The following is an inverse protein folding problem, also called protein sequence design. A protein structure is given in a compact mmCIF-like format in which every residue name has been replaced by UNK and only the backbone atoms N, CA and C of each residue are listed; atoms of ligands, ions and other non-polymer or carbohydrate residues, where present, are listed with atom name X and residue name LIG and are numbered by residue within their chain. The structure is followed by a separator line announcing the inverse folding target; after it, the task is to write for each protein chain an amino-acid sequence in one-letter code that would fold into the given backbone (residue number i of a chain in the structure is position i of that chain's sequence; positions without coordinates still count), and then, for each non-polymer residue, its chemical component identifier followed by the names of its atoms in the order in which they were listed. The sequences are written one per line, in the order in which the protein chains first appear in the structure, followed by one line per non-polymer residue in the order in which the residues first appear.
data_IF_162486023958
#
_entry.id   IF_162486023958
#
_cell.length_a   1.000
_cell.length_b   1.000
_cell.length_c   1.000
_cell.angle_alpha   90.00
_cell.angle_beta   90.00
_cell.angle_gamma   90.00
#
_symmetry.space_group_name_H-M   'P 1'
#
loop_
_entity.id
_entity.type
_entity.pdbx_description
1 polymer ?
2 non-polymer ?
3 non-polymer ?
4 non-polymer ?
5 water ?
#
# COMPACT_ATOMS: atom_id res chain seq x y z
N UNK A 1 15.50 2.86 -6.02
CA UNK A 1 14.13 2.98 -5.39
C UNK A 1 14.12 2.22 -4.04
N UNK A 2 12.95 2.03 -3.48
CA UNK A 2 12.81 1.49 -2.14
C UNK A 2 13.36 0.04 -2.04
N UNK A 3 13.09 -0.79 -3.04
CA UNK A 3 13.60 -2.16 -3.12
C UNK A 3 15.13 -2.18 -3.11
N UNK A 4 15.72 -1.33 -3.94
CA UNK A 4 17.18 -1.22 -3.90
C UNK A 4 17.71 -0.83 -2.51
N UNK A 5 17.13 0.15 -1.88
CA UNK A 5 17.56 0.58 -0.55
C UNK A 5 17.60 -0.53 0.49
N UNK A 6 16.59 -1.40 0.46
CA UNK A 6 16.53 -2.56 1.35
C UNK A 6 17.71 -3.49 1.10
N UNK A 7 18.09 -3.64 -0.18
CA UNK A 7 19.27 -4.46 -0.53
C UNK A 7 20.54 -3.74 -0.03
N UNK A 8 20.58 -2.43 -0.13
CA UNK A 8 21.75 -1.64 0.30
C UNK A 8 21.92 -1.77 1.81
N UNK A 9 20.84 -1.61 2.57
CA UNK A 9 20.90 -1.70 4.05
C UNK A 9 21.27 -3.12 4.50
N UNK A 10 20.60 -4.12 3.96
CA UNK A 10 20.87 -5.51 4.33
C UNK A 10 22.34 -5.90 4.04
N UNK A 11 22.95 -5.25 3.06
CA UNK A 11 24.35 -5.51 2.61
C UNK A 11 25.37 -5.26 3.72
N UNK A 12 25.08 -4.24 4.54
CA UNK A 12 25.95 -3.84 5.60
C UNK A 12 25.07 -3.46 6.80
N UNK A 13 24.21 -4.41 7.14
CA UNK A 13 23.13 -4.19 8.11
C UNK A 13 23.67 -3.72 9.47
N UNK A 14 24.71 -4.36 9.99
CA UNK A 14 25.19 -3.95 11.30
C UNK A 14 25.77 -2.48 11.38
N UNK A 15 26.42 -2.03 10.33
CA UNK A 15 26.92 -0.67 10.26
C UNK A 15 25.77 0.35 10.13
N UNK A 16 24.79 0.08 9.25
CA UNK A 16 23.62 0.93 9.06
C UNK A 16 22.80 0.89 10.29
N UNK A 17 22.69 -0.27 10.93
CA UNK A 17 21.82 -0.33 12.12
C UNK A 17 22.42 0.46 13.29
N UNK A 18 23.73 0.28 13.56
CA UNK A 18 24.38 1.14 14.54
C UNK A 18 24.27 2.61 14.23
N UNK A 19 24.61 3.04 13.00
CA UNK A 19 24.64 4.44 12.64
C UNK A 19 23.32 5.12 12.67
N UNK A 20 22.27 4.45 12.18
CA UNK A 20 20.96 5.06 12.18
C UNK A 20 20.38 5.18 13.61
N UNK A 21 20.53 4.12 14.38
CA UNK A 21 20.10 4.15 15.78
C UNK A 21 20.81 5.23 16.65
N UNK A 22 22.12 5.38 16.47
CA UNK A 22 22.86 6.45 17.13
C UNK A 22 22.31 7.82 16.66
N UNK A 23 22.03 7.94 15.39
CA UNK A 23 21.47 9.16 14.85
C UNK A 23 20.15 9.49 15.53
N UNK A 24 19.29 8.50 15.64
CA UNK A 24 18.06 8.57 16.44
C UNK A 24 18.21 9.03 17.88
N UNK A 25 19.01 8.30 18.67
CA UNK A 25 19.20 8.68 20.09
C UNK A 25 19.81 10.05 20.29
N UNK A 26 20.71 10.46 19.42
CA UNK A 26 21.39 11.72 19.63
C UNK A 26 20.53 12.84 19.15
N UNK A 27 19.71 12.57 18.14
CA UNK A 27 18.77 13.59 17.64
C UNK A 27 17.66 13.78 18.67
N UNK A 28 17.30 12.70 19.39
CA UNK A 28 16.20 12.72 20.35
C UNK A 28 16.67 12.13 21.67
N UNK A 29 17.48 12.90 22.41
CA UNK A 29 18.21 12.31 23.55
C UNK A 29 17.28 11.79 24.67
N UNK A 30 16.03 12.30 24.68
CA UNK A 30 15.11 11.82 25.66
C UNK A 30 14.62 10.42 25.39
N UNK A 31 14.83 9.91 24.18
CA UNK A 31 14.53 8.54 23.90
C UNK A 31 15.55 7.55 24.45
N UNK A 32 16.72 8.00 24.83
CA UNK A 32 17.65 7.08 25.38
C UNK A 32 17.15 6.43 26.67
N UNK A 33 16.30 7.15 27.41
CA UNK A 33 15.82 6.60 28.65
C UNK A 33 15.21 5.20 28.54
N UNK A 34 14.90 4.73 27.32
CA UNK A 34 14.17 3.46 27.19
C UNK A 34 15.12 2.34 27.16
N UNK A 35 16.39 2.73 27.06
CA UNK A 35 17.45 1.81 26.78
C UNK A 35 18.43 1.92 27.92
N UNK A 36 18.15 1.23 29.03
CA UNK A 36 18.83 1.42 30.33
C UNK A 36 20.34 1.25 30.30
N UNK A 37 20.80 0.25 29.57
CA UNK A 37 22.21 -0.08 29.46
C UNK A 37 23.01 0.80 28.47
N UNK A 38 22.34 1.77 27.85
CA UNK A 38 22.97 2.64 26.82
C UNK A 38 23.19 4.03 27.38
N UNK A 39 22.63 4.25 28.55
CA UNK A 39 22.74 5.54 29.22
C UNK A 39 24.17 5.70 29.59
N UNK A 40 24.67 6.91 29.33
CA UNK A 40 25.97 7.38 29.80
C UNK A 40 27.11 6.81 29.02
N UNK A 41 26.87 6.43 27.78
CA UNK A 41 27.91 5.96 26.89
C UNK A 41 28.04 6.86 25.62
N UNK A 42 29.26 7.08 25.20
CA UNK A 42 29.50 7.77 23.94
C UNK A 42 29.25 6.83 22.75
N UNK A 43 29.25 7.39 21.54
CA UNK A 43 28.94 6.61 20.32
C UNK A 43 29.96 5.48 20.18
N UNK A 44 31.22 5.81 20.46
CA UNK A 44 32.25 4.87 20.18
C UNK A 44 32.21 3.84 21.31
N UNK A 45 31.90 4.20 22.54
CA UNK A 45 31.72 3.19 23.55
C UNK A 45 30.62 2.21 23.22
N UNK A 46 29.53 2.68 22.63
CA UNK A 46 28.44 1.80 22.27
C UNK A 46 28.87 0.90 21.14
N UNK A 47 29.54 1.47 20.12
CA UNK A 47 29.91 0.68 18.98
C UNK A 47 30.91 -0.39 19.40
N UNK A 48 31.52 -0.26 20.56
CA UNK A 48 32.43 -1.30 21.09
C UNK A 48 31.78 -2.38 21.99
N UNK A 49 30.50 -2.24 22.35
CA UNK A 49 29.77 -3.21 23.17
C UNK A 49 29.09 -4.15 22.20
N UNK A 50 29.47 -5.44 22.18
CA UNK A 50 28.93 -6.39 21.24
C UNK A 50 27.38 -6.50 21.32
N UNK A 51 26.78 -6.46 22.52
CA UNK A 51 25.35 -6.58 22.65
C UNK A 51 24.57 -5.32 22.15
N UNK A 52 25.28 -4.19 22.02
CA UNK A 52 24.68 -3.00 21.38
C UNK A 52 24.52 -3.28 19.87
N UNK A 53 25.58 -3.67 19.20
CA UNK A 53 25.45 -4.07 17.80
C UNK A 53 24.46 -5.22 17.63
N UNK A 54 24.47 -6.19 18.53
CA UNK A 54 23.56 -7.32 18.45
C UNK A 54 22.06 -6.94 18.54
N UNK A 55 21.65 -6.09 19.46
CA UNK A 55 20.26 -5.62 19.62
C UNK A 55 19.80 -4.76 18.47
N UNK A 56 20.69 -3.93 18.01
CA UNK A 56 20.31 -2.98 16.96
C UNK A 56 20.17 -3.68 15.63
N UNK A 57 21.06 -4.64 15.35
CA UNK A 57 20.94 -5.38 14.14
C UNK A 57 19.58 -6.11 14.10
N UNK A 58 19.18 -6.73 15.23
CA UNK A 58 17.90 -7.43 15.32
C UNK A 58 16.75 -6.48 15.09
N UNK A 59 16.89 -5.24 15.56
CA UNK A 59 15.84 -4.26 15.36
C UNK A 59 15.70 -3.99 13.84
N UNK A 60 16.84 -3.75 13.16
CA UNK A 60 16.81 -3.31 11.75
C UNK A 60 16.55 -4.50 10.83
N UNK A 61 16.93 -5.69 11.29
CA UNK A 61 16.55 -6.90 10.58
C UNK A 61 15.00 -7.01 10.43
N UNK A 62 14.28 -6.87 11.55
CA UNK A 62 12.83 -6.94 11.49
C UNK A 62 12.29 -5.75 10.69
N UNK A 63 12.82 -4.54 10.93
CA UNK A 63 12.43 -3.44 10.04
C UNK A 63 12.52 -3.68 8.47
N UNK A 64 13.58 -4.32 8.01
CA UNK A 64 13.72 -4.64 6.59
C UNK A 64 12.73 -5.70 6.12
N UNK A 65 12.38 -6.63 7.00
CA UNK A 65 11.43 -7.70 6.71
C UNK A 65 10.09 -7.06 6.50
N UNK A 66 9.76 -6.09 7.35
CA UNK A 66 8.48 -5.39 7.28
C UNK A 66 8.44 -4.57 6.01
N UNK A 67 9.54 -3.86 5.73
CA UNK A 67 9.68 -3.12 4.48
C UNK A 67 9.55 -3.99 3.25
N UNK A 68 10.17 -5.16 3.26
CA UNK A 68 10.16 -6.04 2.10
C UNK A 68 8.74 -6.63 1.87
N UNK A 69 8.01 -6.81 2.94
CA UNK A 69 6.68 -7.37 2.79
C UNK A 69 5.62 -6.37 2.32
N UNK A 70 5.94 -5.09 2.44
CA UNK A 70 5.06 -3.99 2.06
C UNK A 70 4.84 -3.89 0.59
N UNK A 71 3.68 -3.35 0.21
CA UNK A 71 3.34 -3.11 -1.22
C UNK A 71 3.20 -1.61 -1.43
N UNK A 72 3.96 -1.02 -2.38
CA UNK A 72 4.02 0.45 -2.57
C UNK A 72 4.17 1.21 -1.24
N UNK A 73 5.06 0.73 -0.35
CA UNK A 73 5.31 1.38 0.99
C UNK A 73 4.19 1.27 2.01
N UNK A 74 3.19 0.42 1.72
CA UNK A 74 2.14 0.12 2.74
C UNK A 74 2.42 -1.25 3.42
N UNK A 75 2.70 -1.25 4.75
CA UNK A 75 2.99 -2.46 5.53
C UNK A 75 1.76 -3.34 5.77
N UNK A 76 2.00 -4.64 5.96
CA UNK A 76 0.92 -5.58 6.25
C UNK A 76 0.39 -5.26 7.60
N UNK A 77 -0.93 -5.40 7.77
CA UNK A 77 -1.55 -5.18 9.07
C UNK A 77 -0.95 -6.08 10.14
N UNK A 78 -0.56 -7.29 9.74
CA UNK A 78 -0.09 -8.25 10.70
C UNK A 78 1.30 -7.88 11.20
N UNK A 79 2.12 -7.31 10.32
CA UNK A 79 3.44 -6.83 10.79
C UNK A 79 3.29 -5.70 11.78
N UNK A 80 2.37 -4.79 11.51
CA UNK A 80 2.10 -3.75 12.45
C UNK A 80 1.67 -4.34 13.81
N UNK A 81 0.80 -5.37 13.79
CA UNK A 81 0.34 -5.98 15.02
C UNK A 81 1.49 -6.57 15.82
N UNK A 82 2.43 -7.23 15.18
CA UNK A 82 3.58 -7.77 15.89
C UNK A 82 4.32 -6.72 16.69
N UNK A 83 4.55 -5.57 16.07
CA UNK A 83 5.32 -4.47 16.67
C UNK A 83 4.71 -3.82 17.92
N UNK A 84 3.38 -3.78 17.95
CA UNK A 84 2.57 -3.22 19.03
C UNK A 84 2.51 -4.18 20.21
N UNK A 85 2.48 -5.46 19.95
CA UNK A 85 2.35 -6.37 21.09
C UNK A 85 3.55 -7.09 21.52
N UNK A 86 4.70 -6.70 20.97
CA UNK A 86 6.00 -7.07 21.55
C UNK A 86 6.12 -6.48 22.95
N UNK A 87 6.44 -7.32 23.93
CA UNK A 87 6.42 -6.84 25.31
C UNK A 87 7.41 -5.70 25.55
N UNK A 88 8.42 -5.59 24.68
CA UNK A 88 9.44 -4.54 24.73
C UNK A 88 8.96 -3.19 24.29
N UNK A 89 7.86 -3.20 23.55
CA UNK A 89 7.25 -1.99 23.00
C UNK A 89 6.00 -1.57 23.80
N UNK A 90 5.72 -2.29 24.91
CA UNK A 90 4.51 -2.10 25.75
C UNK A 90 4.20 -0.64 26.17
N UNK A 91 5.24 0.14 26.44
CA UNK A 91 4.96 1.50 26.92
C UNK A 91 5.17 2.62 25.89
N UNK A 92 5.11 2.31 24.60
CA UNK A 92 5.46 3.33 23.60
C UNK A 92 4.24 3.86 22.98
N UNK A 93 4.37 5.00 22.38
CA UNK A 93 3.31 5.49 21.56
C UNK A 93 3.78 5.72 20.10
N UNK A 94 2.86 6.02 19.20
CA UNK A 94 3.30 6.23 17.81
C UNK A 94 4.29 7.39 17.65
N UNK A 95 4.30 8.29 18.64
CA UNK A 95 5.22 9.41 18.55
C UNK A 95 6.64 8.91 18.61
N UNK A 96 6.89 7.80 19.30
CA UNK A 96 8.27 7.28 19.40
C UNK A 96 8.79 6.77 18.04
N UNK A 97 7.88 6.12 17.29
CA UNK A 97 8.15 5.58 15.96
C UNK A 97 8.30 6.70 14.95
N UNK A 98 7.43 7.72 15.01
CA UNK A 98 7.64 8.95 14.17
C UNK A 98 9.05 9.54 14.24
N UNK A 99 9.62 9.67 15.45
CA UNK A 99 10.92 10.19 15.65
C UNK A 99 11.97 9.28 15.06
N UNK A 100 11.86 7.98 15.25
CA UNK A 100 12.84 7.13 14.61
C UNK A 100 12.82 7.38 13.07
N UNK A 101 11.64 7.49 12.47
CA UNK A 101 11.62 7.72 11.03
C UNK A 101 12.11 9.09 10.56
N UNK A 102 11.83 10.12 11.31
CA UNK A 102 12.43 11.40 11.02
C UNK A 102 13.95 11.22 10.96
N UNK A 103 14.53 10.53 11.92
CA UNK A 103 16.00 10.45 12.05
C UNK A 103 16.56 9.68 10.89
N UNK A 104 15.84 8.61 10.62
CA UNK A 104 16.17 7.70 9.54
C UNK A 104 16.19 8.44 8.14
N UNK A 105 15.18 9.25 7.88
CA UNK A 105 15.10 9.92 6.59
C UNK A 105 16.16 10.99 6.52
N UNK A 106 16.38 11.70 7.62
CA UNK A 106 17.46 12.72 7.75
C UNK A 106 18.81 12.09 7.51
N UNK A 107 19.01 10.93 8.11
CA UNK A 107 20.25 10.17 7.82
C UNK A 107 20.47 9.86 6.34
N UNK A 108 19.44 9.34 5.69
CA UNK A 108 19.46 9.06 4.24
C UNK A 108 19.72 10.29 3.37
N UNK A 109 19.04 11.39 3.67
CA UNK A 109 19.26 12.62 2.90
C UNK A 109 20.74 13.10 3.05
N UNK A 110 21.29 13.01 4.26
CA UNK A 110 22.64 13.53 4.56
C UNK A 110 23.74 12.63 4.07
N UNK A 111 23.46 11.34 3.90
CA UNK A 111 24.45 10.42 3.40
C UNK A 111 24.97 10.67 1.94
N UNK A 112 26.10 10.06 1.61
CA UNK A 112 26.57 10.07 0.22
C UNK A 112 25.52 9.51 -0.73
N UNK A 113 25.12 8.25 -0.41
CA UNK A 113 24.27 7.30 -1.14
C UNK A 113 22.96 7.89 -1.68
N UNK A 114 22.45 7.29 -2.74
CA UNK A 114 21.20 7.74 -3.31
C UNK A 114 20.02 6.89 -2.83
N UNK A 115 19.57 7.17 -1.62
CA UNK A 115 18.41 6.45 -1.11
C UNK A 115 17.16 7.10 -1.67
N UNK A 116 16.09 6.37 -1.66
CA UNK A 116 14.80 6.87 -2.10
C UNK A 116 14.10 7.40 -0.88
N UNK A 117 14.58 8.58 -0.46
CA UNK A 117 14.25 9.06 0.87
C UNK A 117 12.75 9.42 0.96
N UNK A 118 12.14 9.89 -0.14
CA UNK A 118 10.71 10.16 -0.14
C UNK A 118 9.92 8.86 0.16
N UNK A 119 10.29 7.71 -0.40
CA UNK A 119 9.57 6.42 -0.17
C UNK A 119 9.70 5.95 1.27
N UNK A 120 10.87 6.16 1.92
CA UNK A 120 11.05 5.86 3.35
C UNK A 120 10.18 6.76 4.21
N UNK A 121 10.06 8.01 3.78
CA UNK A 121 9.12 8.98 4.41
C UNK A 121 7.68 8.42 4.35
N UNK A 122 7.21 8.13 3.16
CA UNK A 122 5.92 7.43 2.95
C UNK A 122 5.78 6.17 3.76
N UNK A 123 6.78 5.30 3.71
CA UNK A 123 6.75 4.06 4.53
C UNK A 123 6.54 4.25 6.01
N UNK A 124 7.30 5.17 6.62
CA UNK A 124 7.15 5.57 8.06
C UNK A 124 5.73 6.08 8.39
N UNK A 125 5.20 6.98 7.58
CA UNK A 125 3.85 7.50 7.77
C UNK A 125 2.82 6.41 7.66
N UNK A 126 2.99 5.53 6.69
CA UNK A 126 2.09 4.39 6.57
C UNK A 126 2.19 3.40 7.78
N UNK A 127 3.39 3.19 8.33
CA UNK A 127 3.54 2.27 9.48
C UNK A 127 2.94 2.85 10.74
N UNK A 128 3.12 4.14 10.93
CA UNK A 128 2.59 4.82 12.10
C UNK A 128 1.03 4.70 12.00
N UNK A 129 0.49 4.98 10.83
CA UNK A 129 -0.96 4.84 10.61
C UNK A 129 -1.37 3.41 10.94
N UNK A 130 -0.63 2.41 10.47
CA UNK A 130 -0.96 1.03 10.81
C UNK A 130 -0.85 0.65 12.25
N UNK A 131 0.10 1.27 12.95
CA UNK A 131 0.30 0.99 14.38
C UNK A 131 -0.88 1.48 15.20
N UNK A 132 -1.40 2.67 14.86
CA UNK A 132 -2.53 3.14 15.57
C UNK A 132 -3.72 2.21 15.31
N UNK A 133 -3.92 1.80 14.04
CA UNK A 133 -5.01 0.88 13.73
C UNK A 133 -4.90 -0.41 14.51
N UNK A 134 -3.69 -0.85 14.88
CA UNK A 134 -3.48 -2.02 15.76
C UNK A 134 -3.62 -1.69 17.24
N UNK A 135 -3.98 -0.43 17.53
CA UNK A 135 -4.28 0.03 18.87
C UNK A 135 -3.14 0.61 19.69
N UNK A 136 -2.02 0.89 19.04
CA UNK A 136 -0.99 1.61 19.77
C UNK A 136 -1.49 3.05 20.03
N UNK A 137 -1.19 3.62 21.20
CA UNK A 137 -1.61 4.98 21.54
C UNK A 137 -0.85 6.07 20.79
N UNK B 1 -5.88 14.35 -8.40
CA UNK B 1 -5.26 13.03 -8.20
C UNK B 1 -6.25 11.88 -7.98
N UNK B 2 -5.77 10.73 -7.50
CA UNK B 2 -6.61 9.55 -7.28
C UNK B 2 -7.83 9.80 -6.40
N UNK B 3 -7.64 10.46 -5.26
CA UNK B 3 -8.73 10.73 -4.38
C UNK B 3 -9.76 11.67 -4.99
N UNK B 4 -9.31 12.67 -5.73
CA UNK B 4 -10.22 13.47 -6.58
C UNK B 4 -11.00 12.69 -7.64
N UNK B 5 -10.35 11.77 -8.33
CA UNK B 5 -11.01 11.02 -9.39
C UNK B 5 -12.19 10.25 -8.89
N UNK B 6 -12.09 9.71 -7.67
CA UNK B 6 -13.16 8.97 -7.03
C UNK B 6 -14.37 9.85 -6.91
N UNK B 7 -14.15 11.09 -6.48
CA UNK B 7 -15.24 12.02 -6.36
C UNK B 7 -15.83 12.39 -7.72
N UNK B 8 -14.97 12.52 -8.74
CA UNK B 8 -15.43 12.91 -10.07
C UNK B 8 -16.36 11.86 -10.64
N UNK B 9 -15.94 10.62 -10.54
CA UNK B 9 -16.77 9.53 -11.04
C UNK B 9 -18.07 9.37 -10.22
N UNK B 10 -17.94 9.44 -8.88
CA UNK B 10 -19.17 9.45 -8.04
C UNK B 10 -20.14 10.55 -8.39
N UNK B 11 -19.66 11.66 -8.86
CA UNK B 11 -20.54 12.74 -9.25
C UNK B 11 -21.40 12.54 -10.48
N UNK B 12 -21.06 11.59 -11.34
CA UNK B 12 -21.82 11.32 -12.54
C UNK B 12 -21.71 9.81 -12.79
N UNK B 13 -22.02 9.03 -11.78
CA UNK B 13 -21.61 7.61 -11.70
C UNK B 13 -22.20 6.78 -12.85
N UNK B 14 -23.52 6.84 -13.01
CA UNK B 14 -24.14 6.09 -14.08
C UNK B 14 -23.54 6.42 -15.48
N UNK B 15 -23.26 7.69 -15.80
CA UNK B 15 -22.67 8.01 -17.11
C UNK B 15 -21.27 7.40 -17.27
N UNK B 16 -20.42 7.64 -16.29
CA UNK B 16 -19.06 7.06 -16.32
C UNK B 16 -19.13 5.57 -16.27
N UNK B 17 -19.97 4.96 -15.41
CA UNK B 17 -19.96 3.50 -15.32
C UNK B 17 -20.32 2.86 -16.70
N UNK B 18 -21.36 3.39 -17.35
CA UNK B 18 -21.76 2.84 -18.63
C UNK B 18 -20.70 3.08 -19.69
N UNK B 19 -20.17 4.31 -19.77
CA UNK B 19 -19.13 4.64 -20.76
C UNK B 19 -17.89 3.81 -20.60
N UNK B 20 -17.41 3.61 -19.37
CA UNK B 20 -16.18 2.83 -19.16
C UNK B 20 -16.46 1.33 -19.41
N UNK B 21 -17.61 0.85 -18.97
CA UNK B 21 -17.89 -0.56 -19.19
C UNK B 21 -18.08 -0.86 -20.66
N UNK B 22 -18.72 0.04 -21.39
CA UNK B 22 -18.78 -0.14 -22.86
C UNK B 22 -17.38 -0.09 -23.52
N UNK B 23 -16.51 0.80 -23.05
CA UNK B 23 -15.15 0.91 -23.51
C UNK B 23 -14.48 -0.44 -23.38
N UNK B 24 -14.63 -1.06 -22.18
CA UNK B 24 -14.13 -2.42 -21.89
C UNK B 24 -14.73 -3.47 -22.83
N UNK B 25 -16.04 -3.52 -22.95
CA UNK B 25 -16.60 -4.53 -23.79
C UNK B 25 -16.29 -4.39 -25.32
N UNK B 26 -16.13 -3.17 -25.82
CA UNK B 26 -15.73 -2.89 -27.21
C UNK B 26 -14.25 -3.07 -27.46
N UNK B 27 -13.47 -2.89 -26.42
CA UNK B 27 -12.02 -3.11 -26.57
C UNK B 27 -11.72 -4.60 -26.50
N UNK B 28 -12.49 -5.34 -25.71
CA UNK B 28 -12.29 -6.81 -25.53
C UNK B 28 -13.56 -7.55 -25.75
N UNK B 29 -13.90 -7.73 -27.04
CA UNK B 29 -15.21 -8.30 -27.33
C UNK B 29 -15.42 -9.71 -26.79
N UNK B 30 -14.33 -10.47 -26.70
CA UNK B 30 -14.37 -11.81 -26.05
C UNK B 30 -14.95 -11.81 -24.61
N UNK B 31 -14.82 -10.67 -23.89
CA UNK B 31 -15.20 -10.61 -22.47
C UNK B 31 -16.68 -10.62 -22.26
N UNK B 32 -17.38 -10.28 -23.33
CA UNK B 32 -18.85 -10.28 -23.36
C UNK B 32 -19.40 -11.69 -23.13
N UNK B 33 -18.61 -12.74 -23.34
CA UNK B 33 -19.15 -14.08 -23.13
C UNK B 33 -19.45 -14.43 -21.71
N UNK B 34 -19.03 -13.58 -20.77
CA UNK B 34 -19.43 -13.75 -19.37
C UNK B 34 -20.70 -13.00 -19.10
N UNK B 35 -21.08 -12.15 -20.05
CA UNK B 35 -22.26 -11.29 -19.95
C UNK B 35 -23.16 -11.60 -21.13
N UNK B 36 -23.86 -12.73 -20.97
CA UNK B 36 -24.86 -13.31 -21.90
C UNK B 36 -25.79 -12.37 -22.69
N UNK B 37 -26.64 -11.59 -22.01
CA UNK B 37 -27.65 -10.77 -22.71
C UNK B 37 -27.11 -9.47 -23.33
N UNK B 38 -25.76 -9.30 -23.36
CA UNK B 38 -25.15 -8.09 -23.95
C UNK B 38 -24.62 -8.34 -25.37
N UNK B 39 -24.51 -9.60 -25.74
CA UNK B 39 -24.06 -9.99 -27.08
C UNK B 39 -25.09 -9.54 -28.14
N UNK B 40 -24.65 -9.02 -29.27
CA UNK B 40 -25.60 -8.77 -30.38
C UNK B 40 -26.15 -7.34 -30.39
N UNK B 41 -25.67 -6.48 -29.47
CA UNK B 41 -26.33 -5.18 -29.21
C UNK B 41 -25.39 -4.02 -29.41
N UNK B 42 -25.92 -2.94 -29.99
CA UNK B 42 -25.12 -1.75 -30.14
C UNK B 42 -25.06 -1.03 -28.80
N UNK B 43 -24.17 -0.05 -28.71
CA UNK B 43 -24.07 0.65 -27.45
C UNK B 43 -25.41 1.29 -27.11
N UNK B 44 -26.11 1.88 -28.07
CA UNK B 44 -27.36 2.57 -27.68
C UNK B 44 -28.44 1.63 -27.18
N UNK B 45 -28.45 0.43 -27.72
CA UNK B 45 -29.32 -0.67 -27.28
C UNK B 45 -29.03 -1.15 -25.89
N UNK B 46 -27.76 -1.28 -25.54
CA UNK B 46 -27.40 -1.63 -24.15
C UNK B 46 -27.81 -0.54 -23.18
N UNK B 47 -27.59 0.74 -23.55
CA UNK B 47 -27.98 1.84 -22.69
C UNK B 47 -29.49 1.91 -22.41
N UNK B 48 -30.31 1.28 -23.23
CA UNK B 48 -31.73 1.30 -22.93
C UNK B 48 -32.21 0.02 -22.23
N UNK B 49 -31.32 -0.91 -21.95
CA UNK B 49 -31.65 -2.14 -21.24
C UNK B 49 -31.57 -1.80 -19.74
N UNK B 50 -32.60 -2.19 -18.98
CA UNK B 50 -32.64 -1.82 -17.56
C UNK B 50 -31.51 -2.46 -16.76
N UNK B 51 -31.30 -3.74 -17.00
CA UNK B 51 -30.35 -4.48 -16.21
C UNK B 51 -28.92 -3.89 -16.45
N UNK B 52 -28.65 -3.43 -17.67
CA UNK B 52 -27.30 -2.96 -17.99
C UNK B 52 -26.93 -1.73 -17.17
N UNK B 53 -27.82 -0.73 -17.14
CA UNK B 53 -27.63 0.45 -16.30
C UNK B 53 -27.50 0.11 -14.80
N UNK B 54 -28.40 -0.74 -14.34
CA UNK B 54 -28.50 -1.04 -12.93
C UNK B 54 -27.24 -1.78 -12.45
N UNK B 55 -26.88 -2.83 -13.18
CA UNK B 55 -25.76 -3.68 -12.77
C UNK B 55 -24.41 -2.96 -12.87
N UNK B 56 -24.19 -2.23 -13.96
CA UNK B 56 -22.96 -1.50 -14.21
C UNK B 56 -22.71 -0.41 -13.13
N UNK B 57 -23.76 0.26 -12.75
CA UNK B 57 -23.60 1.19 -11.66
C UNK B 57 -23.22 0.47 -10.30
N UNK B 58 -23.83 -0.64 -9.99
CA UNK B 58 -23.50 -1.40 -8.76
C UNK B 58 -22.04 -1.89 -8.82
N UNK B 59 -21.56 -2.29 -10.03
CA UNK B 59 -20.13 -2.61 -10.17
C UNK B 59 -19.29 -1.43 -9.80
N UNK B 60 -19.59 -0.28 -10.37
CA UNK B 60 -18.80 0.92 -10.12
C UNK B 60 -18.95 1.53 -8.71
N UNK B 61 -20.13 1.43 -8.09
CA UNK B 61 -20.36 1.80 -6.68
C UNK B 61 -19.35 1.01 -5.81
N UNK B 62 -19.25 -0.29 -6.04
CA UNK B 62 -18.31 -1.04 -5.25
C UNK B 62 -16.82 -0.73 -5.60
N UNK B 63 -16.50 -0.52 -6.89
CA UNK B 63 -15.11 -0.28 -7.25
C UNK B 63 -14.67 0.96 -6.57
N UNK B 64 -15.58 1.95 -6.50
CA UNK B 64 -15.25 3.18 -5.89
C UNK B 64 -15.03 3.09 -4.38
N UNK B 65 -15.83 2.28 -3.65
CA UNK B 65 -15.56 1.99 -2.22
C UNK B 65 -14.20 1.30 -2.05
N UNK B 66 -13.87 0.34 -2.91
CA UNK B 66 -12.55 -0.36 -2.81
C UNK B 66 -11.39 0.63 -2.99
N UNK B 67 -11.56 1.54 -3.92
CA UNK B 67 -10.59 2.60 -4.21
C UNK B 67 -10.52 3.57 -3.05
N UNK B 68 -11.68 3.85 -2.47
CA UNK B 68 -11.76 4.84 -1.38
C UNK B 68 -11.17 4.28 -0.06
N UNK B 69 -11.28 2.98 0.14
CA UNK B 69 -10.66 2.31 1.31
C UNK B 69 -9.14 2.00 1.23
N UNK B 70 -8.58 2.17 0.04
CA UNK B 70 -7.18 1.88 -0.23
C UNK B 70 -6.25 2.94 0.42
N UNK B 71 -5.01 2.58 0.72
CA UNK B 71 -3.96 3.53 1.21
C UNK B 71 -2.91 3.55 0.09
N UNK B 72 -2.54 4.73 -0.43
CA UNK B 72 -1.61 4.77 -1.57
C UNK B 72 -1.96 3.77 -2.69
N UNK B 73 -3.24 3.65 -3.04
CA UNK B 73 -3.67 2.77 -4.14
C UNK B 73 -3.42 1.29 -3.87
N UNK B 74 -3.25 0.93 -2.58
CA UNK B 74 -3.13 -0.49 -2.15
C UNK B 74 -4.45 -0.85 -1.44
N UNK B 75 -5.19 -1.80 -2.01
CA UNK B 75 -6.53 -1.99 -1.43
C UNK B 75 -6.46 -2.80 -0.14
N UNK B 76 -7.56 -2.80 0.62
CA UNK B 76 -7.72 -3.71 1.79
C UNK B 76 -7.74 -5.20 1.39
N UNK B 77 -6.98 -6.04 2.12
CA UNK B 77 -7.15 -7.50 1.93
C UNK B 77 -8.61 -7.98 1.99
N UNK B 78 -9.42 -7.41 2.89
CA UNK B 78 -10.78 -7.93 3.04
C UNK B 78 -11.58 -7.53 1.80
N UNK B 79 -11.27 -6.39 1.17
CA UNK B 79 -12.01 -6.02 -0.07
C UNK B 79 -11.74 -6.99 -1.27
N UNK B 80 -10.51 -7.44 -1.35
CA UNK B 80 -10.08 -8.37 -2.37
C UNK B 80 -10.71 -9.73 -2.02
N UNK B 81 -10.72 -10.11 -0.75
CA UNK B 81 -11.40 -11.38 -0.38
C UNK B 81 -12.86 -11.34 -0.80
N UNK B 82 -13.54 -10.23 -0.53
CA UNK B 82 -14.91 -10.06 -1.05
C UNK B 82 -15.07 -10.31 -2.52
N UNK B 83 -14.21 -9.69 -3.30
CA UNK B 83 -14.31 -9.77 -4.77
C UNK B 83 -14.13 -11.17 -5.31
N UNK B 84 -13.32 -11.98 -4.61
CA UNK B 84 -12.98 -13.37 -5.06
C UNK B 84 -14.10 -14.30 -4.65
N UNK B 85 -14.64 -14.05 -3.47
CA UNK B 85 -15.69 -14.87 -2.97
C UNK B 85 -17.11 -14.64 -3.51
N UNK B 86 -17.38 -13.53 -4.15
CA UNK B 86 -18.68 -13.37 -4.82
C UNK B 86 -18.94 -14.47 -5.83
N UNK B 87 -20.15 -15.02 -5.76
CA UNK B 87 -20.53 -16.09 -6.71
C UNK B 87 -20.44 -15.69 -8.16
N UNK B 88 -20.78 -14.44 -8.49
CA UNK B 88 -20.68 -13.95 -9.88
C UNK B 88 -19.25 -13.89 -10.46
N UNK B 89 -18.26 -13.95 -9.58
CA UNK B 89 -16.89 -13.85 -10.00
C UNK B 89 -16.16 -15.20 -9.94
N UNK B 90 -16.92 -16.27 -9.71
CA UNK B 90 -16.22 -17.52 -9.43
C UNK B 90 -15.60 -18.14 -10.73
N UNK B 91 -16.07 -17.76 -11.93
CA UNK B 91 -15.46 -18.27 -13.16
C UNK B 91 -14.17 -17.51 -13.56
N UNK B 92 -13.80 -16.46 -12.79
CA UNK B 92 -12.83 -15.47 -13.29
C UNK B 92 -11.43 -15.73 -12.86
N UNK B 93 -10.49 -15.18 -13.64
CA UNK B 93 -9.06 -15.10 -13.29
C UNK B 93 -8.63 -13.66 -13.28
N UNK B 94 -7.48 -13.39 -12.67
CA UNK B 94 -7.00 -12.00 -12.51
C UNK B 94 -6.81 -11.34 -13.85
N UNK B 95 -6.61 -12.15 -14.89
CA UNK B 95 -6.50 -11.62 -16.26
C UNK B 95 -7.71 -10.80 -16.71
N UNK B 96 -8.91 -11.20 -16.30
CA UNK B 96 -10.14 -10.45 -16.62
C UNK B 96 -10.12 -9.06 -16.00
N UNK B 97 -9.58 -8.98 -14.80
CA UNK B 97 -9.53 -7.74 -14.06
C UNK B 97 -8.43 -6.88 -14.69
N UNK B 98 -7.31 -7.48 -15.10
CA UNK B 98 -6.24 -6.72 -15.78
C UNK B 98 -6.86 -6.06 -17.00
N UNK B 99 -7.69 -6.77 -17.79
CA UNK B 99 -8.20 -6.16 -19.05
C UNK B 99 -9.21 -4.99 -18.80
N UNK B 100 -10.08 -5.18 -17.81
CA UNK B 100 -10.90 -4.10 -17.31
C UNK B 100 -10.07 -2.85 -16.99
N UNK B 101 -8.96 -3.00 -16.26
CA UNK B 101 -8.19 -1.84 -15.88
C UNK B 101 -7.48 -1.14 -17.02
N UNK B 102 -7.02 -1.93 -17.99
CA UNK B 102 -6.46 -1.38 -19.25
C UNK B 102 -7.48 -0.56 -20.03
N UNK B 103 -8.73 -1.02 -20.15
CA UNK B 103 -9.79 -0.24 -20.78
C UNK B 103 -10.15 1.00 -19.97
N UNK B 104 -10.19 0.88 -18.65
CA UNK B 104 -10.46 1.99 -17.76
C UNK B 104 -9.40 3.08 -17.90
N UNK B 105 -8.14 2.69 -17.81
CA UNK B 105 -7.07 3.70 -17.96
C UNK B 105 -6.98 4.31 -19.36
N UNK B 106 -7.33 3.53 -20.38
CA UNK B 106 -7.35 4.08 -21.76
C UNK B 106 -8.46 5.09 -21.96
N UNK B 107 -9.63 4.82 -21.37
CA UNK B 107 -10.72 5.70 -21.36
C UNK B 107 -10.36 7.05 -20.70
N UNK B 108 -9.75 7.00 -19.51
CA UNK B 108 -9.34 8.21 -18.84
C UNK B 108 -8.31 9.06 -19.62
N UNK B 109 -7.36 8.40 -20.29
CA UNK B 109 -6.37 9.12 -21.12
C UNK B 109 -7.03 9.84 -22.32
N UNK B 110 -8.02 9.24 -22.97
CA UNK B 110 -8.64 9.78 -24.19
C UNK B 110 -9.68 10.79 -23.88
N UNK B 111 -10.12 10.84 -22.63
CA UNK B 111 -11.22 11.72 -22.28
C UNK B 111 -10.77 13.21 -22.22
N UNK B 112 -11.74 14.09 -22.32
CA UNK B 112 -11.57 15.41 -21.77
C UNK B 112 -10.81 15.57 -20.43
N UNK B 113 -11.33 14.90 -19.37
CA UNK B 113 -11.05 15.28 -17.99
C UNK B 113 -9.59 15.08 -17.57
N UNK B 114 -9.22 15.64 -16.43
CA UNK B 114 -7.86 15.44 -15.94
C UNK B 114 -7.86 14.33 -14.88
N UNK B 115 -7.98 13.09 -15.29
CA UNK B 115 -7.85 11.99 -14.33
C UNK B 115 -6.41 11.74 -14.08
N UNK B 116 -6.11 11.05 -12.99
CA UNK B 116 -4.75 10.66 -12.66
C UNK B 116 -4.65 9.19 -13.10
N UNK B 117 -4.48 9.06 -14.41
CA UNK B 117 -4.57 7.76 -14.97
C UNK B 117 -3.39 6.89 -14.54
N UNK B 118 -2.21 7.47 -14.24
CA UNK B 118 -1.10 6.65 -13.67
C UNK B 118 -1.44 5.90 -12.32
N UNK B 119 -2.13 6.59 -11.42
CA UNK B 119 -2.65 5.93 -10.20
C UNK B 119 -3.65 4.83 -10.44
N UNK B 120 -4.58 5.02 -11.39
CA UNK B 120 -5.56 3.99 -11.69
C UNK B 120 -4.86 2.72 -12.19
N UNK B 121 -3.79 2.91 -12.97
CA UNK B 121 -2.97 1.78 -13.42
C UNK B 121 -2.34 1.03 -12.21
N UNK B 122 -1.77 1.81 -11.29
CA UNK B 122 -1.17 1.24 -10.08
C UNK B 122 -2.19 0.52 -9.22
N UNK B 123 -3.35 1.13 -9.04
CA UNK B 123 -4.48 0.55 -8.31
C UNK B 123 -4.90 -0.74 -8.94
N UNK B 124 -5.11 -0.76 -10.25
CA UNK B 124 -5.32 -1.99 -10.95
C UNK B 124 -4.31 -3.13 -10.71
N UNK B 125 -3.03 -2.86 -10.87
CA UNK B 125 -1.95 -3.77 -10.54
C UNK B 125 -1.91 -4.29 -9.12
N UNK B 126 -2.06 -3.40 -8.12
CA UNK B 126 -2.19 -3.76 -6.71
C UNK B 126 -3.41 -4.62 -6.36
N UNK B 127 -4.54 -4.33 -7.04
CA UNK B 127 -5.75 -5.10 -6.89
C UNK B 127 -5.58 -6.53 -7.44
N UNK B 128 -5.09 -6.68 -8.67
CA UNK B 128 -4.82 -8.00 -9.26
C UNK B 128 -3.93 -8.85 -8.29
N UNK B 129 -2.92 -8.22 -7.73
CA UNK B 129 -2.03 -8.90 -6.82
C UNK B 129 -2.79 -9.34 -5.57
N UNK B 130 -3.64 -8.47 -5.04
CA UNK B 130 -4.41 -8.78 -3.83
C UNK B 130 -5.42 -9.89 -4.09
N UNK B 131 -5.96 -9.92 -5.31
CA UNK B 131 -6.87 -11.03 -5.72
C UNK B 131 -6.12 -12.39 -5.79
N UNK B 132 -4.91 -12.35 -6.32
CA UNK B 132 -4.00 -13.49 -6.32
C UNK B 132 -3.80 -14.00 -4.87
N UNK B 133 -3.39 -13.13 -3.92
CA UNK B 133 -3.21 -13.56 -2.51
C UNK B 133 -4.49 -14.09 -1.87
N UNK B 134 -5.66 -13.63 -2.28
CA UNK B 134 -6.86 -14.11 -1.66
C UNK B 134 -7.31 -15.41 -2.29
N UNK B 135 -6.61 -15.90 -3.33
CA UNK B 135 -6.97 -17.24 -3.91
C UNK B 135 -7.35 -17.36 -5.38
N UNK B 136 -7.74 -16.27 -6.02
CA UNK B 136 -8.16 -16.29 -7.44
C UNK B 136 -7.00 -16.65 -8.35
N UNK B 137 -7.25 -17.51 -9.33
CA UNK B 137 -6.23 -17.94 -10.32
C UNK B 137 -5.83 -16.90 -11.35
X LIG C 1 13.57 -4.11 21.36
X LIG C 1 12.00 -4.01 16.81
X LIG C 1 11.03 0.70 17.16
X LIG C 1 11.96 0.51 21.98
X LIG C 1 13.26 -4.48 20.07
X LIG C 1 13.53 -5.76 19.49
X LIG C 1 13.09 -5.74 18.21
X LIG C 1 12.54 -4.42 17.99
X LIG C 1 13.16 -6.82 17.13
X LIG C 1 14.21 -6.91 20.28
X LIG C 1 15.74 -6.84 20.15
X LIG C 1 16.42 -8.14 20.56
X LIG C 1 17.67 -8.20 20.47
X LIG C 1 15.75 -9.16 20.97
X LIG C 1 11.67 -2.73 16.46
X LIG C 1 11.32 -2.29 15.13
X LIG C 1 11.06 -0.98 15.22
X LIG C 1 11.19 -0.58 16.62
X LIG C 1 11.35 -3.20 13.88
X LIG C 1 10.68 0.11 14.15
X LIG C 1 9.98 -0.13 13.05
X LIG C 1 11.28 1.08 18.48
X LIG C 1 11.23 2.45 19.04
X LIG C 1 11.49 2.37 20.38
X LIG C 1 11.70 1.03 20.71
X LIG C 1 10.97 3.64 18.10
X LIG C 1 11.59 3.47 21.47
X LIG C 1 11.97 4.68 21.04
X LIG C 1 12.49 -0.75 22.24
X LIG C 1 12.97 -1.16 23.51
X LIG C 1 13.46 -2.60 23.34
X LIG C 1 13.26 -2.91 21.94
X LIG C 1 12.91 -0.29 24.75
X LIG C 1 14.06 -3.58 24.38
X LIG C 1 15.39 -3.12 24.92
X LIG C 1 16.40 -3.35 23.83
X LIG C 1 16.55 -4.52 23.35
X LIG C 1 17.04 -2.35 23.42
X LIG C 1 12.65 -3.67 19.13
X LIG C 1 11.55 -1.66 17.33
X LIG C 1 11.58 0.25 19.53
X LIG C 1 12.67 -1.82 21.32
X LIG C 1 12.09 -1.73 19.33
X LIG D 1 13.81 -0.77 19.01
X LIG D 1 14.93 -0.59 19.24
X LIG E 1 -21.38 -9.00 -11.04
X LIG E 1 -18.28 -5.87 -8.88
X LIG E 1 -14.83 -6.92 -12.13
X LIG E 1 -17.81 -10.28 -14.04
X LIG E 1 -20.85 -8.03 -10.20
X LIG E 1 -21.57 -7.38 -9.15
X LIG E 1 -20.72 -6.52 -8.58
X LIG E 1 -19.40 -6.64 -9.20
X LIG E 1 -20.98 -5.54 -7.41
X LIG E 1 -23.09 -7.60 -8.83
X LIG E 1 -23.82 -6.65 -9.80
X LIG E 1 -25.32 -6.70 -9.59
X LIG E 1 -25.82 -7.26 -8.61
X LIG E 1 -26.06 -6.12 -10.35
X LIG E 1 -17.07 -5.84 -9.57
X LIG E 1 -15.95 -5.01 -9.32
X LIG E 1 -15.00 -5.31 -10.23
X LIG E 1 -15.51 -6.34 -11.09
X LIG E 1 -15.91 -4.00 -8.17
X LIG E 1 -13.56 -4.77 -10.47
X LIG E 1 -12.76 -4.23 -9.53
X LIG E 1 -15.34 -7.89 -12.97
X LIG E 1 -14.73 -8.45 -14.15
X LIG E 1 -15.59 -9.35 -14.67
X LIG E 1 -16.73 -9.41 -13.83
X LIG E 1 -13.37 -7.97 -14.59
X LIG E 1 -15.56 -10.31 -15.90
X LIG E 1 -15.15 -9.98 -17.11
X LIG E 1 -19.06 -10.28 -13.46
X LIG E 1 -20.21 -11.04 -13.88
X LIG E 1 -21.33 -10.64 -12.96
X LIG E 1 -20.77 -9.65 -12.07
X LIG E 1 -20.26 -12.09 -15.03
X LIG E 1 -22.76 -11.17 -13.04
X LIG E 1 -23.38 -10.42 -14.21
X LIG E 1 -24.11 -9.20 -13.65
X LIG E 1 -24.44 -8.25 -14.42
X LIG E 1 -24.41 -9.15 -12.42
X LIG E 1 -19.54 -7.58 -10.22
X LIG E 1 -16.79 -6.64 -10.69
X LIG E 1 -16.56 -8.51 -12.80
X LIG E 1 -19.45 -9.48 -12.38
X LIG E 1 -18.06 -8.04 -11.54
X LIG F 1 -18.76 -6.67 -12.88
X LIG F 1 -18.75 -6.25 -13.97
X LIG G 1 -3.87 11.52 -4.64
X LIG G 1 -4.26 12.93 -4.76
X LIG G 1 -3.57 10.93 -5.92
X LIG G 1 -2.71 11.46 -3.80
X LIG G 1 -4.91 10.73 -4.03
X LIG H 1 -21.72 -8.40 -31.64
X LIG H 1 -22.44 -7.85 -32.72
X LIG H 1 -20.33 -8.62 -32.01
X LIG H 1 -21.64 -7.57 -30.46
X LIG H 1 -22.35 -9.64 -31.24
#
# INVERSE_FOLDING_TARGET
GFKQDIATIRGDLRTYAQDIFLAFLNKYPDERRYFKNYVGKSDQELKSMAKFGDHTEKVFNLMMEVADRATDCVPLASDANTLVQMKQHSSLTTGNFEKLFVALVEYMRASGQSFDSQSWDRFGKNLVSALSSAGMK
GFKQDIATIRGDLRTYAQDIFLAFLNKYPDERRYFKNYVGKSDQELKSMAKFGDHTEKVFNLMMEVADRATDCVPLASDANTLVQMKQHSSLTTGNFEKLFVALVEYMRASGQSFDSQSWDRFGKNLVSALSSAGMK
HEM CHA CHB CHC CHD C1A C2A C3A C4A CMA CAA CBA CGA O1A O2A C1B C2B C3B C4B CMB CAB CBB C1C C2C C3C C4C CMC CAC CBC C1D C2D C3D C4D CMD CAD CBD CGD O1D O2D NA NB NC ND FE
CMO C O
HEM CHA CHB CHC CHD C1A C2A C3A C4A CMA CAA CBA CGA O1A O2A C1B C2B C3B C4B CMB CAB CBB C1C C2C C3C C4C CMC CAC CBC C1D C2D C3D C4D CMD CAD CBD CGD O1D O2D NA NB NC ND FE
CMO C O
SO4 S O1 O2 O3 O4
SO4 S O1 O2 O3 O4
#
